data_IF_165002791163
#
_entry.id   IF_165002791163
#
_cell.length_a   1.000
_cell.length_b   1.000
_cell.length_c   1.000
_cell.angle_alpha   90.00
_cell.angle_beta   90.00
_cell.angle_gamma   90.00
#
_symmetry.space_group_name_H-M   'P 1'
#
loop_
_entity.id
_entity.type
_entity.pdbx_description
1 polymer ?
#
# COMPACT_ATOMS: atom_id res chain seq x y z
N UNK A 1 2.42 1.23 2.09
CA UNK A 1 3.46 1.51 1.39
C UNK A 1 4.70 1.59 2.16
N UNK A 2 6.14 1.29 2.03
CA UNK A 2 7.67 1.13 1.86
C UNK A 2 8.26 1.94 1.62
N UNK A 3 8.93 3.02 1.99
CA UNK A 3 10.01 3.36 1.28
C UNK A 3 11.15 2.68 1.04
N UNK A 4 11.51 2.23 0.09
CA UNK A 4 12.91 1.26 0.08
C UNK A 4 14.19 1.79 0.67
N UNK A 5 14.28 3.85 0.59
CA UNK A 5 15.28 4.06 0.51
C UNK A 5 15.42 4.93 2.08
N UNK A 6 13.59 5.44 2.34
CA UNK A 6 13.78 6.01 3.62
C UNK A 6 12.73 4.71 4.33
N UNK A 7 13.21 3.43 4.74
CA UNK A 7 12.52 1.82 5.39
C UNK A 7 11.86 2.22 7.11
N UNK A 8 12.56 3.55 7.52
CA UNK A 8 11.88 3.93 9.16
C UNK A 8 11.06 4.91 8.89
N UNK A 9 10.68 5.26 7.37
CA UNK A 9 9.69 6.24 7.66
C UNK A 9 8.18 5.75 7.07
N UNK A 10 7.11 5.89 8.40
CA UNK A 10 6.13 5.23 8.14
C UNK A 10 4.73 6.44 7.27
N UNK A 11 4.96 5.08 6.20
CA UNK A 11 3.99 5.83 5.40
C UNK A 11 2.41 5.50 5.38
N UNK A 12 2.70 4.98 6.78
CA UNK A 12 1.06 4.46 6.46
C UNK A 12 0.40 3.33 5.90
N UNK A 13 -0.88 3.20 5.55
CA UNK A 13 -1.53 2.19 5.09
C UNK A 13 -3.26 2.17 6.01
N UNK A 14 -3.92 1.32 4.84
CA UNK A 14 -4.97 0.71 6.00
C UNK A 14 -5.76 -0.49 5.26
N UNK A 15 -7.30 -0.77 5.71
CA UNK A 15 -7.59 -1.79 5.34
C UNK A 15 -8.79 -0.97 4.45
N UNK A 16 -9.03 -1.79 3.43
CA UNK A 16 -10.58 -1.45 2.96
C UNK A 16 -11.54 -2.76 2.54
N UNK A 17 -12.84 -2.63 2.34
CA UNK A 17 -13.84 -3.70 2.35
C UNK A 17 -13.75 -4.13 0.94
N UNK A 18 -13.64 -5.60 0.92
CA UNK A 18 -13.53 -5.95 -0.97
C UNK A 18 -15.02 -5.71 -1.19
N UNK A 19 -15.95 -4.95 -2.17
CA UNK A 19 -16.96 -4.87 -3.08
C UNK A 19 -17.24 -5.39 -4.37
N UNK A 20 -16.20 -6.41 -4.64
CA UNK A 20 -16.24 -7.41 -5.54
C UNK A 20 -15.88 -6.43 -6.62
N UNK A 21 -15.14 -5.74 -6.45
CA UNK A 21 -14.10 -4.63 -7.70
C UNK A 21 -12.92 -4.72 -7.83
N UNK A 22 -12.12 -4.98 -8.81
CA UNK A 22 -10.93 -4.83 -8.79
C UNK A 22 -10.08 -3.96 -8.32
N UNK A 23 -11.19 -2.56 -8.42
CA UNK A 23 -10.34 -1.30 -8.01
C UNK A 23 -10.48 -0.84 -6.28
N UNK A 24 -9.17 -0.27 -5.71
CA UNK A 24 -10.03 0.64 -5.29
C UNK A 24 -10.64 2.06 -5.09
N UNK A 25 -11.66 2.30 -4.51
CA UNK A 25 -11.97 3.82 -4.41
C UNK A 25 -11.12 4.66 -3.78
N UNK A 26 -11.41 5.83 -4.53
CA UNK A 26 -10.21 6.91 -3.40
C UNK A 26 -10.70 7.28 -2.66
N UNK A 27 -9.87 7.04 -1.30
CA UNK A 27 -10.07 7.68 0.15
C UNK A 27 -10.17 6.33 1.22
N UNK A 28 -10.36 4.95 0.43
CA UNK A 28 -10.42 3.62 0.93
C UNK A 28 -9.28 3.48 2.17
N UNK A 29 -8.59 4.17 2.21
CA UNK A 29 -7.76 4.38 3.33
C UNK A 29 -6.67 5.57 3.51
N UNK A 30 -6.13 6.06 4.59
CA UNK A 30 -4.94 7.56 4.33
C UNK A 30 -4.08 6.76 4.57
N UNK A 31 -2.72 7.52 4.08
CA UNK A 31 -0.85 7.05 3.78
C UNK A 31 -0.82 8.63 3.76
N UNK A 32 0.53 8.49 4.05
CA UNK A 32 1.55 9.94 3.72
C UNK A 32 1.98 9.41 2.53
N UNK A 33 1.74 10.34 1.33
CA UNK A 33 2.14 10.01 0.14
C UNK A 33 3.61 10.25 0.29
N UNK A 34 4.58 9.92 -1.23
CA UNK A 34 5.66 10.08 -1.51
C UNK A 34 6.03 11.74 -1.34
N UNK A 35 6.85 12.27 -0.65
CA UNK A 35 7.14 13.49 -0.90
C UNK A 35 9.07 13.42 -0.53
N UNK A 36 9.86 12.68 -1.32
CA UNK A 36 11.39 12.71 -0.92
C UNK A 36 12.01 13.67 -1.84
N UNK A 37 13.21 13.90 -1.38
CA UNK A 37 14.10 15.39 -1.76
C UNK A 37 14.86 14.71 -2.97
N UNK A 38 14.96 13.51 -3.06
CA UNK A 38 15.26 12.59 -4.14
C UNK A 38 14.73 11.18 -5.02
N UNK A 39 14.76 11.25 -5.76
CA UNK A 39 14.05 9.28 -6.51
C UNK A 39 14.34 8.38 -5.11
N UNK A 40 12.92 7.94 -4.87
CA UNK A 40 12.96 6.95 -4.10
C UNK A 40 12.53 5.57 -4.42
N UNK A 41 12.34 4.12 -4.04
CA UNK A 41 11.57 3.77 -4.24
C UNK A 41 10.48 3.37 -3.59
N UNK A 42 9.10 3.05 -3.93
CA UNK A 42 8.02 2.93 -2.78
C UNK A 42 7.68 1.41 -3.67
N UNK A 43 7.12 0.63 -2.43
CA UNK A 43 6.67 -0.94 -2.67
C UNK A 43 5.26 -0.56 -1.83
N UNK A 44 4.13 -0.40 -2.76
CA UNK A 44 2.94 -1.02 -1.96
C UNK A 44 3.16 -2.92 -1.70
N UNK A 45 2.15 -3.30 -1.07
CA UNK A 45 1.73 -4.47 -0.61
C UNK A 45 0.55 -4.60 -0.19
N UNK A 46 -0.45 -5.84 -1.26
CA UNK A 46 -1.80 -5.56 -0.81
C UNK A 46 -1.64 -7.49 -0.39
N UNK A 47 -2.66 -7.34 1.24
CA UNK A 47 -2.79 -8.82 1.57
C UNK A 47 -3.97 -8.63 1.24
N UNK A 48 -4.80 -10.03 0.42
CA UNK A 48 -6.46 -10.39 0.80
C UNK A 48 -6.55 -11.07 1.84
N UNK A 49 -7.38 -11.35 2.82
CA UNK A 49 -8.05 -11.86 3.82
C UNK A 49 -9.44 -12.31 3.51
N UNK A 50 -9.92 -13.77 4.22
CA UNK A 50 -10.99 -13.72 4.33
C UNK A 50 -11.92 -12.74 5.63
N UNK A 51 -13.45 -13.65 5.88
CA UNK A 51 -13.99 -12.85 6.97
C UNK A 51 -13.57 -13.48 8.28
N UNK A 52 -12.83 -14.56 8.68
CA UNK A 52 -12.24 -14.71 9.67
C UNK A 52 -10.52 -13.90 9.88
N UNK A 53 -10.58 -13.44 8.78
CA UNK A 53 -8.76 -12.89 8.71
C UNK A 53 -7.57 -13.46 8.39
N UNK A 54 -8.09 -14.91 7.64
CA UNK A 54 -7.12 -15.53 7.26
C UNK A 54 -6.67 -14.90 5.92
N UNK A 55 -5.30 -15.28 6.03
CA UNK A 55 -4.50 -14.79 4.29
C UNK A 55 -4.79 -15.54 3.57
N UNK A 56 -5.48 -15.14 2.12
CA UNK A 56 -6.14 -15.80 0.86
C UNK A 56 -4.65 -15.51 -0.19
N UNK A 57 -4.31 -14.35 -0.08
CA UNK A 57 -2.84 -14.42 -1.15
C UNK A 57 -2.47 -12.53 -0.94
N UNK A 58 -1.02 -12.76 -1.00
CA UNK A 58 -0.43 -11.06 -1.35
C UNK A 58 -0.18 -10.99 -3.36
N UNK A 59 0.22 -9.66 -3.01
CA UNK A 59 0.30 -8.79 -3.92
C UNK A 59 1.47 -7.98 -3.62
N UNK A 60 2.63 -7.66 -4.23
CA UNK A 60 3.28 -6.26 -4.52
C UNK A 60 3.77 -6.04 -5.82
N UNK A 61 3.88 -4.32 -5.53
CA UNK A 61 4.02 -3.58 -6.65
C UNK A 61 5.12 -2.22 -6.17
N UNK A 62 6.35 -2.39 -7.48
CA UNK A 62 7.19 -0.88 -6.80
C UNK A 62 7.46 -0.18 -7.73
N UNK A 63 7.30 1.43 -7.66
CA UNK A 63 7.65 2.35 -8.08
C UNK A 63 8.78 3.22 -7.90
N UNK A 64 9.07 4.15 -8.74
CA UNK A 64 9.81 5.17 -8.28
C UNK A 64 9.70 6.08 -8.45
N UNK A 65 10.06 7.43 -7.26
CA UNK A 65 9.18 8.89 -7.18
C UNK A 65 10.12 9.75 -6.68
N UNK A 66 10.06 10.97 -7.11
CA UNK A 66 9.47 11.76 -8.14
C UNK A 66 9.83 11.00 -9.43
#
# INVERSE_FOLDING_TARGET
>A
MVDLDAPTFSHGGGKAAYAGKAELPSGAFKFVGPCPPATHRYEWTVVARDAAGKRLGTASATIRYP
#
